data_IF_398940251878
#
_entry.id   IF_398940251878
#
_cell.length_a   1.000
_cell.length_b   1.000
_cell.length_c   1.000
_cell.angle_alpha   90.00
_cell.angle_beta   90.00
_cell.angle_gamma   90.00
#
_symmetry.space_group_name_H-M   'P 1'
#
loop_
_entity.id
_entity.type
_entity.pdbx_description
1 polymer ?
#
# COMPACT_ATOMS: atom_id res chain seq x y z
N UNK A 1 -5.54 -24.31 6.72
CA UNK A 1 -4.40 -24.06 6.29
C UNK A 1 -4.32 -22.20 7.88
N UNK A 2 -3.23 -22.17 8.17
CA UNK A 2 -2.96 -21.32 9.32
C UNK A 2 -3.53 -19.82 8.60
N UNK A 3 -4.04 -18.77 9.44
CA UNK A 3 -3.84 -17.34 8.59
C UNK A 3 -3.08 -16.88 8.63
N UNK A 4 -3.03 -15.58 7.95
CA UNK A 4 -1.47 -14.92 7.52
C UNK A 4 -1.10 -14.43 9.12
N UNK A 5 -2.16 -13.77 9.61
CA UNK A 5 -1.91 -13.11 10.89
C UNK A 5 -1.38 -13.80 12.03
N UNK A 6 -1.46 -14.88 12.12
CA UNK A 6 -1.55 -16.46 13.08
C UNK A 6 0.33 -16.67 12.44
N UNK A 7 0.51 -16.41 11.45
CA UNK A 7 1.61 -16.77 10.51
C UNK A 7 2.69 -15.68 10.85
N UNK A 8 2.27 -14.75 10.96
CA UNK A 8 3.32 -13.08 11.44
C UNK A 8 3.83 -13.51 12.77
N UNK A 9 2.63 -13.37 13.46
CA UNK A 9 2.59 -13.09 15.01
C UNK A 9 3.73 -15.32 15.05
N UNK A 10 3.69 -15.99 14.61
CA UNK A 10 4.07 -16.89 15.02
C UNK A 10 6.06 -16.83 14.36
N UNK A 11 6.20 -15.94 13.39
CA UNK A 11 7.16 -15.35 12.64
C UNK A 11 8.14 -14.50 13.75
N UNK A 12 7.13 -13.39 13.73
CA UNK A 12 8.00 -13.11 15.36
C UNK A 12 7.88 -13.09 16.28
N UNK A 13 7.39 -14.06 16.85
CA UNK A 13 7.67 -14.74 18.18
C UNK A 13 9.55 -15.33 18.06
N UNK A 14 9.28 -16.34 16.71
CA UNK A 14 10.60 -17.38 16.58
C UNK A 14 11.59 -15.98 16.06
N UNK A 15 11.24 -15.19 15.52
CA UNK A 15 12.49 -14.48 15.48
C UNK A 15 13.09 -13.81 16.89
N UNK A 16 12.63 -13.96 17.90
CA UNK A 16 12.68 -13.67 19.15
C UNK A 16 14.34 -14.55 19.51
N UNK A 17 14.28 -15.79 19.11
CA UNK A 17 14.85 -16.55 19.66
C UNK A 17 16.53 -16.40 18.59
N UNK A 18 16.68 -15.95 17.61
CA UNK A 18 17.99 -15.29 17.25
C UNK A 18 18.99 -14.48 17.73
N UNK A 19 20.09 -14.90 18.28
CA UNK A 19 20.81 -13.33 18.46
C UNK A 19 20.67 -12.30 18.00
N UNK A 20 21.44 -11.26 19.28
CA UNK A 20 20.51 -10.26 18.48
C UNK A 20 20.90 -9.24 17.40
N UNK A 21 22.55 -9.52 16.70
CA UNK A 21 23.28 -9.36 15.63
C UNK A 21 22.14 -10.11 14.24
N UNK A 22 22.22 -11.07 14.41
CA UNK A 22 20.87 -11.81 13.32
C UNK A 22 20.04 -11.70 13.60
N UNK A 23 19.12 -10.99 14.88
CA UNK A 23 17.97 -10.47 14.66
C UNK A 23 17.88 -9.47 14.10
N UNK A 24 18.62 -8.81 14.05
CA UNK A 24 18.63 -7.32 13.46
C UNK A 24 18.69 -7.48 11.98
N UNK A 25 19.43 -7.99 11.31
CA UNK A 25 19.40 -8.45 9.94
C UNK A 25 17.91 -9.22 9.49
N UNK A 26 17.55 -10.07 10.22
CA UNK A 26 16.49 -10.83 10.26
C UNK A 26 15.21 -9.71 10.16
N UNK A 27 15.40 -8.67 10.49
CA UNK A 27 14.10 -8.05 11.03
C UNK A 27 13.73 -6.93 9.85
N UNK A 28 15.29 -6.46 9.12
CA UNK A 28 15.49 -5.56 8.33
C UNK A 28 14.85 -6.41 7.30
N UNK A 29 15.54 -7.86 6.96
CA UNK A 29 14.96 -8.72 6.20
C UNK A 29 13.54 -8.60 5.49
N UNK A 30 12.50 -9.30 6.79
CA UNK A 30 11.11 -9.52 7.25
C UNK A 30 10.44 -8.26 6.83
N UNK A 31 11.13 -6.79 7.01
CA UNK A 31 10.84 -5.50 7.02
C UNK A 31 10.59 -5.54 5.16
N UNK A 32 11.64 -5.54 4.50
CA UNK A 32 11.74 -5.51 3.48
C UNK A 32 10.34 -6.01 2.52
N UNK A 33 10.77 -7.82 2.69
CA UNK A 33 9.66 -8.73 1.88
C UNK A 33 8.35 -8.26 2.45
N UNK A 34 7.82 -8.23 3.20
CA UNK A 34 6.60 -7.36 3.88
C UNK A 34 6.18 -5.94 3.23
N UNK A 35 7.07 -5.28 3.06
CA UNK A 35 6.73 -4.28 2.36
C UNK A 35 6.70 -4.21 1.00
N UNK A 36 6.78 -5.62 0.40
CA UNK A 36 6.79 -5.89 -1.42
C UNK A 36 4.80 -5.51 -1.41
N UNK A 37 4.24 -5.46 -1.91
CA UNK A 37 2.93 -5.50 -2.92
C UNK A 37 3.04 -6.20 -4.28
N UNK A 38 4.36 -7.07 -4.39
CA UNK A 38 3.83 -7.52 -5.64
C UNK A 38 3.29 -8.80 -5.35
N UNK A 39 3.62 -9.45 -3.94
CA UNK A 39 3.27 -11.05 -3.75
C UNK A 39 2.49 -10.63 -2.63
N UNK A 40 1.45 -12.12 -2.50
CA UNK A 40 0.67 -12.12 -1.75
C UNK A 40 1.13 -11.90 -0.36
N UNK A 41 0.23 -11.74 0.93
CA UNK A 41 1.12 -11.64 1.97
C UNK A 41 1.30 -12.82 2.71
N UNK A 42 0.43 -13.97 2.54
CA UNK A 42 0.41 -15.17 3.02
C UNK A 42 2.02 -15.92 2.72
N UNK A 43 1.83 -16.03 1.54
CA UNK A 43 3.16 -16.17 1.08
C UNK A 43 4.06 -15.68 0.96
N UNK A 44 3.99 -14.72 1.87
CA UNK A 44 5.51 -13.77 1.89
C UNK A 44 5.57 -14.14 3.34
N UNK A 45 4.66 -14.62 4.04
CA UNK A 45 4.99 -15.44 5.45
C UNK A 45 5.70 -16.51 5.47
N UNK A 46 4.73 -17.12 4.37
CA UNK A 46 5.24 -18.55 4.11
C UNK A 46 7.13 -18.83 4.31
N UNK A 47 7.13 -17.96 3.14
CA UNK A 47 8.69 -17.81 2.76
C UNK A 47 9.61 -17.24 4.14
N UNK A 48 9.07 -16.40 4.70
CA UNK A 48 9.56 -16.29 5.59
C UNK A 48 10.32 -17.10 6.94
N UNK A 49 9.02 -17.43 7.03
CA UNK A 49 9.00 -18.72 8.16
C UNK A 49 9.92 -19.98 7.68
N UNK A 50 9.76 -20.06 6.37
CA UNK A 50 11.08 -21.17 5.57
C UNK A 50 12.47 -20.48 5.61
N UNK A 51 13.12 -19.15 5.92
CA UNK A 51 13.95 -18.37 5.83
C UNK A 51 14.15 -18.99 6.92
N UNK A 52 13.55 -18.62 8.06
CA UNK A 52 13.84 -18.00 9.67
C UNK A 52 14.23 -19.18 9.95
N UNK A 53 13.64 -20.34 9.73
CA UNK A 53 14.48 -21.65 10.54
C UNK A 53 15.03 -22.29 10.03
N UNK A 54 15.45 -22.17 8.10
CA UNK A 54 16.60 -22.40 7.78
C UNK A 54 17.94 -21.67 8.70
N UNK A 55 17.87 -20.48 9.06
CA UNK A 55 18.83 -19.60 9.91
C UNK A 55 18.56 -19.96 10.95
N UNK A 56 17.84 -20.23 12.03
CA UNK A 56 18.20 -20.47 13.06
C UNK A 56 18.69 -22.11 13.39
N UNK A 57 18.56 -22.65 12.08
CA UNK A 57 20.09 -24.16 12.00
C UNK A 57 21.07 -23.71 12.19
N UNK A 58 21.37 -22.42 11.44
CA UNK A 58 22.51 -22.38 10.64
C UNK A 58 23.32 -21.78 11.65
N UNK A 59 22.43 -20.90 12.55
CA UNK A 59 22.93 -20.25 14.09
C UNK A 59 23.57 -21.18 14.99
N UNK A 60 22.75 -22.10 14.66
CA UNK A 60 23.19 -23.56 15.96
C UNK A 60 24.18 -23.97 15.23
N UNK A 61 25.10 -24.11 14.14
CA UNK A 61 25.90 -24.56 13.74
C UNK A 61 27.26 -23.31 13.77
N UNK A 62 26.89 -22.39 14.41
CA UNK A 62 27.77 -21.55 14.36
C UNK A 62 27.87 -20.42 13.40
N UNK A 63 26.90 -20.29 12.32
CA UNK A 63 26.59 -19.66 11.40
C UNK A 63 26.17 -17.88 11.43
N UNK A 64 26.92 -16.99 11.08
CA UNK A 64 26.29 -15.83 11.68
C UNK A 64 25.14 -15.04 10.68
N UNK A 65 24.29 -14.98 10.50
CA UNK A 65 23.25 -14.18 9.65
C UNK A 65 23.88 -13.70 8.04
N UNK A 66 24.47 -12.65 8.22
CA UNK A 66 25.41 -12.49 7.11
C UNK A 66 26.13 -12.74 6.60
N UNK A 67 26.70 -14.32 7.28
CA UNK A 67 27.47 -15.35 6.09
C UNK A 67 25.97 -16.22 5.09
N UNK A 68 25.01 -16.99 5.84
CA UNK A 68 23.99 -17.14 5.20
C UNK A 68 23.26 -16.74 4.78
N UNK A 69 23.44 -15.24 4.19
CA UNK A 69 22.86 -14.57 3.53
C UNK A 69 24.10 -14.39 2.18
N UNK A 70 24.95 -14.71 2.35
CA UNK A 70 26.17 -13.97 1.29
C UNK A 70 26.62 -13.17 1.44
N UNK A 71 26.26 -12.48 2.51
CA UNK A 71 26.41 -10.76 3.07
C UNK A 71 25.28 -10.14 2.17
N UNK A 72 24.55 -10.48 1.66
CA UNK A 72 23.57 -9.60 0.79
C UNK A 72 22.08 -10.18 1.20
N UNK A 73 21.76 -9.57 2.57
CA UNK A 73 20.39 -9.86 2.60
C UNK A 73 19.25 -9.45 2.04
N UNK A 74 19.07 -8.24 1.14
CA UNK A 74 18.42 -7.55 -0.05
C UNK A 74 18.62 -8.53 -1.42
N UNK A 75 19.52 -8.79 -1.68
CA UNK A 75 19.75 -9.46 -2.82
C UNK A 75 18.95 -11.26 -2.46
N UNK A 76 19.05 -11.74 -1.19
CA UNK A 76 18.96 -13.00 -0.82
C UNK A 76 17.12 -12.85 -1.33
N UNK A 77 16.42 -11.80 -0.14
CA UNK A 77 15.13 -11.54 -0.21
C UNK A 77 14.49 -11.29 -1.63
N UNK A 78 15.21 -10.42 -2.31
CA UNK A 78 14.91 -10.44 -3.97
C UNK A 78 14.83 -11.47 -4.55
N UNK A 79 15.95 -12.34 -4.49
CA UNK A 79 15.58 -14.08 -5.20
C UNK A 79 14.63 -14.83 -4.87
N UNK A 80 14.31 -14.94 -3.78
CA UNK A 80 13.47 -15.66 -3.47
C UNK A 80 11.84 -14.49 -3.39
N UNK A 81 11.77 -13.60 -3.24
CA UNK A 81 10.64 -12.80 -3.73
C UNK A 81 10.11 -13.63 -5.39
N UNK A 82 10.67 -13.64 -6.07
CA UNK A 82 11.39 -13.56 -7.41
C UNK A 82 10.54 -14.91 -7.72
N UNK A 83 10.73 -16.10 -6.86
CA UNK A 83 10.00 -17.77 -7.10
C UNK A 83 8.77 -17.33 -6.52
N UNK A 84 8.21 -16.62 -5.78
CA UNK A 84 6.52 -16.41 -5.61
C UNK A 84 5.72 -16.06 -7.09
N UNK A 85 4.49 -16.12 -6.91
CA UNK A 85 3.64 -15.75 -7.74
C UNK A 85 3.52 -14.35 -7.77
N UNK A 86 3.76 -13.42 -8.91
CA UNK A 86 3.35 -12.17 -8.63
C UNK A 86 2.03 -12.01 -8.71
N UNK A 87 0.97 -11.59 -8.17
CA UNK A 87 -0.92 -11.51 -7.35
C UNK A 87 -0.53 -10.15 -8.06
N UNK A 88 0.27 -9.03 -8.17
CA UNK A 88 0.39 -7.52 -7.59
C UNK A 88 -1.36 -7.01 -8.26
N UNK A 89 -1.38 -7.53 -9.54
CA UNK A 89 -2.74 -6.60 -10.76
C UNK A 89 -3.54 -7.57 -9.79
N UNK A 90 -3.82 -9.06 -10.19
CA UNK A 90 -4.66 -9.31 -8.89
C UNK A 90 -5.62 -8.94 -7.90
N UNK A 91 -4.51 -8.74 -6.95
CA UNK A 91 -4.83 -7.97 -5.87
C UNK A 91 -5.10 -7.08 -5.47
N UNK A 92 -4.04 -5.97 -6.41
CA UNK A 92 -4.44 -4.76 -6.68
C UNK A 92 -5.97 -4.09 -7.32
N UNK A 93 -6.58 -5.14 -8.14
CA UNK A 93 -7.61 -5.01 -8.67
C UNK A 93 -8.86 -5.69 -7.50
N UNK A 94 -8.68 -6.81 -7.10
CA UNK A 94 -9.44 -7.09 -6.08
C UNK A 94 -9.45 -6.28 -4.47
N UNK A 95 -8.66 -5.20 -4.32
CA UNK A 95 -8.97 -4.29 -3.60
C UNK A 95 -9.36 -2.88 -4.05
N UNK A 96 -8.92 -2.50 -4.81
CA UNK A 96 -9.36 -1.50 -6.11
C UNK A 96 -11.37 -1.75 -5.68
N UNK A 97 -11.77 -2.84 -6.42
CA UNK A 97 -12.75 -3.29 -6.56
C UNK A 97 -13.66 -3.53 -5.01
N UNK A 98 -13.20 -3.88 -3.95
CA UNK A 98 -13.86 -4.12 -2.57
C UNK A 98 -13.64 -2.96 -1.82
N UNK A 99 -12.63 -1.63 -2.33
CA UNK A 99 -12.68 -0.32 -1.54
C UNK A 99 -13.06 0.29 -2.28
N UNK A 100 -13.88 0.28 -3.58
CA UNK A 100 -14.16 1.57 -5.32
C UNK A 100 -15.42 2.63 -3.94
N UNK A 101 -16.19 2.08 -3.46
CA UNK A 101 -17.53 2.89 -2.84
C UNK A 101 -16.52 4.07 -1.83
N UNK A 102 -15.79 3.66 -1.24
CA UNK A 102 -14.71 4.25 -0.47
C UNK A 102 -14.10 5.53 -0.89
N UNK A 103 -13.20 4.62 -2.38
CA UNK A 103 -13.02 5.93 -3.18
C UNK A 103 -13.75 6.59 -3.85
N UNK A 104 -14.58 6.41 -4.29
CA UNK A 104 -15.66 7.26 -4.48
C UNK A 104 -16.49 8.31 -4.02
N UNK A 105 -16.60 7.87 -2.41
CA UNK A 105 -16.90 8.60 -1.13
C UNK A 105 -15.60 10.14 -1.14
N UNK A 106 -14.22 9.69 -1.28
CA UNK A 106 -13.35 10.45 -1.05
C UNK A 106 -13.57 11.52 -1.82
N UNK A 107 -13.12 10.73 -3.14
CA UNK A 107 -13.21 11.49 -4.45
C UNK A 107 -14.36 12.49 -4.31
N UNK A 108 -15.54 12.05 -4.22
CA UNK A 108 -16.56 13.29 -3.83
C UNK A 108 -16.55 14.55 -2.90
N UNK A 109 -15.96 14.30 -1.62
CA UNK A 109 -15.36 14.54 -1.02
C UNK A 109 -14.35 15.88 -1.30
N UNK A 110 -13.50 15.45 -1.77
CA UNK A 110 -12.48 16.14 -2.31
C UNK A 110 -12.95 17.37 -3.22
N UNK A 111 -13.51 16.57 -4.31
CA UNK A 111 -14.07 17.54 -5.61
C UNK A 111 -15.13 18.29 -5.11
N UNK A 112 -16.30 18.13 -4.00
CA UNK A 112 -17.29 18.98 -3.33
C UNK A 112 -16.63 20.28 -2.89
N UNK A 113 -15.54 19.70 -1.67
CA UNK A 113 -14.32 20.49 -0.75
C UNK A 113 -13.70 21.71 -1.53
N UNK A 114 -12.53 21.08 -2.41
CA UNK A 114 -12.46 21.87 -3.46
C UNK A 114 -13.02 22.69 -4.58
N UNK A 115 -14.51 22.68 -4.74
CA UNK A 115 -15.58 23.53 -5.59
C UNK A 115 -15.56 24.89 -4.77
N UNK A 116 -16.01 24.98 -3.57
CA UNK A 116 -16.01 25.89 -2.96
C UNK A 116 -15.01 26.80 -2.83
N UNK A 117 -14.14 26.59 -2.92
CA UNK A 117 -12.58 27.38 -2.71
C UNK A 117 -12.84 27.75 -4.40
N UNK A 118 -13.16 27.35 -5.54
CA UNK A 118 -13.18 27.71 -6.97
C UNK A 118 -14.31 28.41 -7.56
N UNK A 119 -14.93 28.13 -7.11
CA UNK A 119 -16.16 28.98 -6.81
C UNK A 119 -16.92 27.52 -8.25
N UNK A 120 -16.37 26.45 -8.69
CA UNK A 120 -16.76 25.68 -9.88
C UNK A 120 -17.75 25.12 -9.64
N UNK A 121 -19.50 25.32 -10.44
CA UNK A 121 -20.42 24.63 -10.28
C UNK A 121 -21.02 23.67 -11.27
N UNK A 122 -19.93 23.88 -13.08
CA UNK A 122 -19.99 22.84 -13.49
C UNK A 122 -19.26 21.42 -13.52
N UNK A 123 -20.11 20.39 -13.65
CA UNK A 123 -19.72 19.08 -14.03
C UNK A 123 -19.72 18.71 -15.26
N UNK A 124 -18.03 18.44 -16.08
CA UNK A 124 -17.66 18.09 -17.33
C UNK A 124 -17.80 16.71 -16.91
N UNK A 125 -19.15 16.00 -17.88
CA UNK A 125 -19.27 14.46 -18.47
C UNK A 125 -17.76 13.64 -18.70
N UNK A 126 -17.36 14.56 -19.46
CA UNK A 126 -16.22 13.52 -19.68
C UNK A 126 -14.87 13.73 -18.49
N UNK A 127 -14.10 15.27 -18.51
CA UNK A 127 -13.64 15.48 -17.44
C UNK A 127 -13.66 14.40 -16.34
N UNK A 128 -15.25 14.57 -16.05
CA UNK A 128 -14.94 14.29 -14.71
C UNK A 128 -14.70 12.49 -14.18
N UNK A 129 -15.32 11.35 -15.01
CA UNK A 129 -14.46 9.73 -15.20
C UNK A 129 -12.68 9.65 -15.76
N UNK A 130 -12.30 11.24 -16.27
CA UNK A 130 -11.15 11.07 -16.52
C UNK A 130 -10.48 11.26 -15.45
N UNK A 131 -10.85 12.39 -14.19
CA UNK A 131 -10.08 12.61 -13.36
C UNK A 131 -10.23 11.71 -12.16
N UNK A 132 -11.09 11.04 -11.92
CA UNK A 132 -11.13 9.76 -11.21
C UNK A 132 -10.48 8.52 -11.40
N UNK A 133 -10.11 8.25 -12.79
CA UNK A 133 -9.53 7.47 -13.25
C UNK A 133 -8.18 7.52 -13.16
N UNK A 134 -7.45 9.25 -12.90
CA UNK A 134 -5.88 9.47 -12.99
C UNK A 134 -6.05 9.65 -11.35
N UNK A 135 -7.32 9.75 -11.00
CA UNK A 135 -6.93 10.32 -9.16
C UNK A 135 -7.02 8.95 -8.77
N UNK A 136 -7.22 7.61 -9.38
CA UNK A 136 -7.23 6.33 -8.71
C UNK A 136 -5.44 6.04 -8.80
N UNK A 137 -5.00 5.86 -10.03
CA UNK A 137 -3.63 5.93 -10.33
C UNK A 137 -2.65 6.91 -9.51
N UNK A 138 -3.42 7.80 -9.42
CA UNK A 138 -2.32 8.79 -8.12
C UNK A 138 -1.96 8.19 -6.84
N UNK A 139 -3.14 7.80 -5.96
CA UNK A 139 -3.40 7.70 -5.46
C UNK A 139 -2.58 6.23 -5.18
N UNK A 140 -2.74 5.08 -6.13
CA UNK A 140 -2.23 4.34 -6.06
C UNK A 140 -0.78 3.85 -6.44
N UNK A 141 -0.20 5.00 -7.55
CA UNK A 141 1.43 5.21 -7.06
C UNK A 141 1.96 5.63 -6.04
N UNK A 142 1.07 7.25 -5.11
CA UNK A 142 1.86 6.88 -3.70
C UNK A 142 1.64 6.20 -2.72
N UNK A 143 0.89 5.13 -2.53
CA UNK A 143 0.66 3.86 -1.92
C UNK A 143 2.37 2.84 -2.02
N UNK A 144 2.15 3.18 -3.22
CA UNK A 144 3.58 2.20 -4.30
C UNK A 144 4.74 2.99 -3.64
N UNK A 145 4.51 3.90 -3.61
CA UNK A 145 5.61 4.79 -3.14
C UNK A 145 6.13 4.77 -1.44
N UNK A 146 5.08 4.92 -0.57
CA UNK A 146 5.43 4.99 0.45
C UNK A 146 5.80 3.53 0.87
N UNK A 147 5.35 2.10 0.35
CA UNK A 147 5.98 0.93 0.66
C UNK A 147 7.24 1.06 0.23
N UNK A 148 7.27 1.32 -1.16
CA UNK A 148 8.91 1.14 -1.94
C UNK A 148 9.52 1.95 -1.15
N UNK A 149 9.78 3.29 -0.09
CA UNK A 149 10.76 3.77 0.79
C UNK A 149 10.68 3.33 1.48
N UNK A 150 10.00 2.48 2.59
CA UNK A 150 9.71 1.41 3.31
C UNK A 150 10.95 0.23 3.00
N UNK A 151 11.57 -0.35 1.97
CA UNK A 151 11.96 -1.21 1.28
C UNK A 151 13.42 -0.92 0.88
N UNK A 152 13.65 0.46 0.85
CA UNK A 152 14.65 1.44 0.65
C UNK A 152 15.58 1.80 1.99
N UNK A 153 14.71 2.42 3.12
CA UNK A 153 15.14 2.57 4.44
C UNK A 153 15.81 0.91 4.77
N UNK A 154 15.28 -0.38 4.57
CA UNK A 154 15.95 -1.09 5.23
C UNK A 154 17.39 -1.43 5.51
N UNK A 155 18.07 -1.21 3.94
CA UNK A 155 19.25 -1.37 3.41
C UNK A 155 19.88 -0.79 2.86
N UNK A 156 19.57 0.60 2.90
CA UNK A 156 19.96 1.53 2.50
C UNK A 156 20.48 3.23 3.57
N UNK A 157 21.74 3.24 3.69
CA UNK A 157 22.35 3.92 5.07
C UNK A 157 22.39 5.61 3.75
N UNK A 158 22.16 5.75 3.13
CA UNK A 158 22.53 6.73 2.17
C UNK A 158 21.68 8.29 2.83
N UNK A 159 22.20 9.17 3.11
CA UNK A 159 21.56 10.52 3.17
C UNK A 159 20.76 11.43 2.00
N UNK A 160 21.53 11.06 0.70
CA UNK A 160 20.99 11.45 -0.36
C UNK A 160 19.90 10.34 -0.75
N UNK A 161 19.51 9.55 -0.72
CA UNK A 161 18.60 8.26 -1.21
C UNK A 161 17.52 8.49 0.03
N UNK A 162 17.55 9.25 1.11
CA UNK A 162 16.79 9.67 1.85
C UNK A 162 16.49 11.02 1.38
N UNK A 163 16.59 11.54 1.35
CA UNK A 163 16.36 13.09 0.60
C UNK A 163 15.23 13.03 -0.48
N UNK A 164 15.87 12.24 -1.93
CA UNK A 164 15.16 11.92 -2.54
C UNK A 164 13.60 11.22 -2.61
N UNK A 165 13.90 10.35 -1.87
CA UNK A 165 12.83 9.65 -1.47
C UNK A 165 11.79 10.37 -0.80
N UNK A 166 11.89 11.25 0.49
CA UNK A 166 10.84 12.41 0.54
C UNK A 166 10.83 13.10 -0.37
N UNK A 167 11.56 13.85 -1.25
CA UNK A 167 11.20 14.98 -2.17
C UNK A 167 10.04 14.32 -3.42
N UNK A 168 10.42 12.67 -3.72
CA UNK A 168 9.51 12.25 -4.47
C UNK A 168 7.72 12.01 -3.63
N UNK A 169 7.81 11.96 -2.45
CA UNK A 169 6.71 11.69 -1.35
C UNK A 169 5.77 12.60 -1.49
N UNK A 170 6.88 14.16 -1.48
CA UNK A 170 6.03 15.40 -1.18
C UNK A 170 5.60 15.99 -2.65
N UNK A 171 6.20 15.29 -4.06
CA UNK A 171 5.52 15.34 -5.36
C UNK A 171 4.60 15.09 -5.63
N UNK A 172 4.61 13.65 -5.02
CA UNK A 172 2.90 12.52 -4.81
C UNK A 172 1.94 13.09 -4.51
N UNK A 173 2.42 14.04 -3.08
CA UNK A 173 1.32 15.01 -2.51
C UNK A 173 1.19 15.99 -3.66
N UNK A 174 1.65 16.90 -3.54
CA UNK A 174 1.40 18.27 -4.74
C UNK A 174 0.86 17.36 -5.67
N UNK A 175 1.11 15.97 -6.52
CA UNK A 175 0.39 16.07 -7.89
C UNK A 175 -1.27 15.03 -7.54
N UNK A 176 -1.53 14.49 -6.56
CA UNK A 176 -2.86 14.76 -5.62
C UNK A 176 -3.59 16.11 -5.83
N UNK A 177 -3.09 17.03 -5.53
CA UNK A 177 -3.25 18.62 -5.22
C UNK A 177 -3.90 19.04 -6.68
N UNK A 178 -2.84 18.65 -7.69
CA UNK A 178 -3.37 18.99 -8.64
C UNK A 178 -4.17 18.44 -9.67
N UNK A 179 -4.21 17.14 -9.85
CA UNK A 179 -4.84 16.06 -10.18
C UNK A 179 -6.77 16.65 -9.98
N UNK A 180 -6.71 16.87 -8.74
CA UNK A 180 -8.39 17.33 -7.81
C UNK A 180 -8.44 18.88 -8.38
N UNK A 181 -7.73 20.05 -8.38
CA UNK A 181 -7.46 21.14 -8.26
C UNK A 181 -8.08 21.65 -9.76
N UNK A 182 -7.00 21.38 -10.59
CA UNK A 182 -6.61 21.66 -11.95
C UNK A 182 -7.66 21.27 -13.29
N UNK A 183 -8.19 20.22 -13.07
CA UNK A 183 -9.40 19.78 -13.93
C UNK A 183 -10.70 20.83 -13.91
N UNK A 184 -10.76 21.42 -12.44
CA UNK A 184 -11.95 21.98 -12.26
C UNK A 184 -11.82 23.68 -13.09
N UNK A 185 -10.49 24.34 -12.98
CA UNK A 185 -10.65 25.52 -13.69
C UNK A 185 -9.92 25.51 -14.90
N UNK A 186 -9.36 24.33 -15.34
CA UNK A 186 -8.61 24.36 -17.16
C UNK A 186 -9.55 23.27 -17.84
N UNK A 187 -10.05 22.08 -17.69
CA UNK A 187 -10.62 20.91 -18.03
C UNK A 187 -11.81 20.83 -18.57
N UNK A 188 -12.50 21.74 -19.46
CA UNK A 188 -14.08 22.15 -19.88
C UNK A 188 -14.01 21.33 -20.51
N UNK A 189 -14.19 19.76 -20.95
CA UNK A 189 -14.13 19.32 -22.02
C UNK A 189 -15.54 18.62 -22.14
N UNK A 190 -16.38 18.64 -22.92
CA UNK A 190 -17.85 18.14 -22.62
C UNK A 190 -18.86 18.38 -22.41
N UNK A 191 -20.03 18.27 -22.66
CA UNK A 191 -21.66 18.70 -21.84
C UNK A 191 -21.09 18.54 -20.24
N UNK A 192 -21.87 19.96 -19.63
CA UNK A 192 -21.78 20.07 -18.67
C UNK A 192 -22.75 20.00 -18.09
N UNK A 193 -23.05 19.40 -16.80
CA UNK A 193 -24.08 19.82 -15.62
C UNK A 193 -23.83 20.75 -14.68
N UNK A 194 -25.07 21.63 -14.12
CA UNK A 194 -24.84 22.62 -13.25
C UNK A 194 -25.03 21.66 -11.65
N UNK A 195 -24.36 21.44 -10.86
CA UNK A 195 -24.29 20.31 -9.50
C UNK A 195 -23.73 21.32 -8.79
N UNK A 196 -24.94 21.38 -7.85
CA UNK A 196 -24.03 21.94 -6.23
C UNK A 196 -23.05 21.69 -5.83
N UNK A 197 -21.88 21.77 -5.30
CA UNK A 197 -20.88 21.41 -4.47
C UNK A 197 -21.44 20.54 -3.57
N UNK A 198 -22.58 21.36 -2.84
CA UNK A 198 -23.28 20.54 -1.73
C UNK A 198 -23.51 18.93 -1.85
N UNK A 199 -24.29 18.79 -2.96
CA UNK A 199 -24.37 17.72 -3.67
C UNK A 199 -23.39 16.81 -3.72
N UNK A 200 -21.75 16.78 -3.68
CA UNK A 200 -20.77 16.16 -3.97
C UNK A 200 -20.63 15.55 -2.25
N UNK A 201 -20.44 16.59 -1.66
CA UNK A 201 -20.38 16.67 -0.15
C UNK A 201 -21.42 15.43 0.58
N UNK A 202 -22.51 15.81 0.51
CA UNK A 202 -23.65 14.90 0.91
C UNK A 202 -23.71 13.68 0.49
N UNK A 203 -23.11 13.24 -0.88
CA UNK A 203 -23.09 11.75 -1.64
C UNK A 203 -21.85 11.16 -0.89
N UNK A 204 -21.00 11.61 -0.28
CA UNK A 204 -19.94 11.69 0.09
C UNK A 204 -20.15 10.68 2.02
N UNK A 205 -20.38 12.05 2.76
CA UNK A 205 -20.94 11.21 3.94
C UNK A 205 -21.64 10.20 3.97
N UNK A 206 -22.52 9.83 2.80
CA UNK A 206 -23.28 8.45 2.90
C UNK A 206 -22.03 7.87 2.42
N UNK A 207 -21.73 7.44 1.67
CA UNK A 207 -20.59 6.76 1.10
C UNK A 207 -19.70 6.28 1.59
N UNK A 208 -19.13 7.20 2.49
CA UNK A 208 -17.62 6.75 3.62
C UNK A 208 -18.12 6.00 4.31
N UNK A 209 -19.23 6.36 5.31
CA UNK A 209 -19.95 5.41 6.14
C UNK A 209 -20.57 4.54 5.66
N UNK A 210 -21.10 4.01 4.99
CA UNK A 210 -21.55 2.87 3.90
C UNK A 210 -20.18 1.76 4.09
N UNK A 211 -19.29 2.46 2.75
CA UNK A 211 -17.89 1.61 2.67
C UNK A 211 -17.33 1.08 3.91
N UNK A 212 -17.36 1.95 4.94
CA UNK A 212 -16.82 1.75 6.33
C UNK A 212 -17.41 0.25 7.01
N UNK A 213 -18.30 0.22 7.12
CA UNK A 213 -19.47 -0.39 7.67
C UNK A 213 -19.60 -1.88 6.95
N UNK A 214 -19.33 -1.94 5.38
CA UNK A 214 -19.32 -3.01 5.02
C UNK A 214 -17.73 -3.72 5.38
N UNK A 215 -16.80 -2.59 5.15
CA UNK A 215 -15.78 -3.31 4.98
C UNK A 215 -15.47 -3.48 6.42
N UNK A 216 -15.76 -3.52 7.55
CA UNK A 216 -15.87 -3.18 9.29
C UNK A 216 -16.55 -5.23 8.80
N UNK A 217 -17.73 -5.26 8.28
CA UNK A 217 -18.54 -6.66 8.56
C UNK A 217 -17.83 -7.31 7.46
N UNK A 218 -17.00 -7.47 6.55
CA UNK A 218 -16.53 -7.84 5.70
C UNK A 218 -15.24 -8.45 6.36
N UNK A 219 -14.40 -7.62 6.98
CA UNK A 219 -13.52 -8.46 7.62
C UNK A 219 -13.56 -8.83 9.04
N UNK A 220 -14.68 -8.98 10.27
CA UNK A 220 -14.83 -9.40 10.94
C UNK A 220 -15.54 -10.82 10.31
N UNK A 221 -15.90 -11.27 9.49
CA UNK A 221 -16.09 -12.57 8.91
C UNK A 221 -15.25 -13.28 8.65
N UNK A 222 -13.89 -12.70 8.36
CA UNK A 222 -12.97 -13.54 7.95
C UNK A 222 -11.99 -13.87 9.32
N UNK A 223 -12.19 -13.42 9.97
CA UNK A 223 -11.53 -13.18 11.65
C UNK A 223 -12.26 -14.68 11.97
N UNK A 224 -13.34 -14.63 12.10
CA UNK A 224 -14.03 -15.61 12.72
C UNK A 224 -14.54 -16.75 11.89
N UNK A 225 -13.93 -16.99 10.79
CA UNK A 225 -13.87 -18.11 9.94
C UNK A 225 -12.51 -18.71 10.08
N UNK A 226 -12.17 -18.18 10.96
CA UNK A 226 -10.51 -18.33 11.38
C UNK A 226 -9.59 -19.54 13.07
N UNK A 227 -10.83 -19.10 13.63
CA UNK A 227 -10.99 -19.78 14.73
C UNK A 227 -11.65 -21.20 15.14
#
# INVERSE_FOLDING_TARGET
>A
MKSTDKLMRENNVKALRLNNTDRDTFENYMTYVRADLSVNPHDSEKMLNRVLNQLLEAEKDGTLAMEFFDHDPKAHAKRELRRLPNETIRNIFKYIMRHIMLFVGIFCFLKGFAGFFIGAKRLYLYTFPLTLIVGIAIIFFFIWMLFKTVQIRCFNTSHLSWLLTYLVLLLSVCGIFYVFFIPQMFLTVGPYLLISNWTFIIISFIFIPIALYIDHHFTNKNTNASL
#
